data_IF_313237889006
#
_entry.id   IF_313237889006
#
_cell.length_a   1.000
_cell.length_b   1.000
_cell.length_c   1.000
_cell.angle_alpha   90.00
_cell.angle_beta   90.00
_cell.angle_gamma   90.00
#
_symmetry.space_group_name_H-M   'P 1'
#
loop_
_entity.id
_entity.type
_entity.pdbx_description
1 polymer ?
#
# COMPACT_ATOMS: atom_id res chain seq x y z
N UNK A 1 6.20 10.28 14.81
CA UNK A 1 7.47 9.56 14.39
C UNK A 1 6.90 8.61 13.59
N UNK A 2 7.42 8.07 11.84
CA UNK A 2 7.01 7.36 11.16
C UNK A 2 6.93 6.06 11.44
N UNK A 3 5.67 5.33 11.99
CA UNK A 3 5.93 4.03 12.28
C UNK A 3 5.14 2.87 11.01
N UNK A 4 4.74 3.45 10.25
CA UNK A 4 3.76 2.24 9.35
C UNK A 4 3.47 3.47 8.00
N UNK A 5 4.45 2.48 6.99
CA UNK A 5 4.25 3.14 5.31
C UNK A 5 3.22 1.98 5.04
N UNK A 6 1.57 2.29 4.71
CA UNK A 6 1.20 1.22 3.73
C UNK A 6 1.76 1.63 2.36
N UNK A 7 1.42 0.92 1.36
CA UNK A 7 1.97 1.23 -0.24
C UNK A 7 0.38 0.74 -0.45
N UNK A 8 -0.44 1.80 -1.31
CA UNK A 8 -1.64 2.53 -1.34
C UNK A 8 -1.83 2.32 -2.64
N UNK A 9 -2.81 1.73 -3.44
CA UNK A 9 -3.14 2.30 -4.74
C UNK A 9 -3.73 3.38 -4.66
N UNK A 10 -3.90 4.42 -5.79
CA UNK A 10 -4.01 5.74 -5.84
C UNK A 10 -5.83 6.18 -6.14
N UNK A 11 -6.46 5.26 -5.74
CA UNK A 11 -8.07 5.02 -6.21
C UNK A 11 -9.30 5.06 -5.12
N UNK A 12 -10.40 5.41 -5.29
CA UNK A 12 -11.36 5.73 -4.50
C UNK A 12 -11.41 4.57 -3.21
N UNK A 13 -11.58 3.54 -3.59
CA UNK A 13 -11.37 2.92 -1.96
C UNK A 13 -10.14 3.21 -1.05
N UNK A 14 -9.43 3.40 -1.39
CA UNK A 14 -8.04 3.66 -0.63
C UNK A 14 -8.10 5.35 0.07
N UNK A 15 -8.28 5.69 -1.14
CA UNK A 15 -9.08 7.61 -0.48
C UNK A 15 -10.32 7.15 0.46
N UNK A 16 -11.23 6.57 0.21
CA UNK A 16 -12.22 6.61 1.43
C UNK A 16 -11.75 6.25 2.47
N UNK A 17 -11.23 5.31 2.33
CA UNK A 17 -10.29 5.05 3.43
C UNK A 17 -9.03 5.78 4.48
N UNK A 18 -8.31 6.67 4.07
CA UNK A 18 -7.49 7.88 3.93
C UNK A 18 -8.49 8.65 4.69
N UNK A 19 -9.79 9.19 3.88
CA UNK A 19 -10.56 10.38 4.60
C UNK A 19 -11.32 10.01 5.93
N UNK A 20 -11.45 8.40 6.31
CA UNK A 20 -11.84 7.96 7.36
C UNK A 20 -10.83 7.43 8.76
N UNK A 21 -9.94 8.13 8.22
CA UNK A 21 -8.91 7.49 9.20
C UNK A 21 -8.96 8.14 10.37
N UNK A 22 -8.56 7.35 11.64
CA UNK A 22 -8.65 8.09 12.71
C UNK A 22 -6.94 8.76 13.54
N UNK A 23 -7.80 10.15 13.74
CA UNK A 23 -6.45 11.01 14.40
C UNK A 23 -5.05 10.22 14.54
N UNK A 24 -5.57 9.04 15.89
CA UNK A 24 -4.44 7.86 16.10
C UNK A 24 -3.69 7.27 15.23
N UNK A 25 -4.39 7.18 14.32
CA UNK A 25 -3.66 6.15 13.41
C UNK A 25 -3.26 6.85 12.31
N UNK A 26 -3.25 7.92 12.19
CA UNK A 26 -3.14 9.19 11.09
C UNK A 26 -2.22 9.07 11.46
N UNK A 27 -1.35 9.68 13.02
CA UNK A 27 -0.55 10.02 13.30
C UNK A 27 0.66 9.22 13.08
N UNK A 28 0.76 8.12 12.72
CA UNK A 28 1.84 7.32 12.99
C UNK A 28 1.69 6.83 11.21
N UNK A 29 1.37 6.76 10.44
CA UNK A 29 0.91 6.68 9.51
C UNK A 29 1.29 7.46 8.20
N UNK A 30 2.33 7.46 7.17
CA UNK A 30 2.85 8.20 6.53
C UNK A 30 2.46 6.98 4.97
N UNK A 31 1.01 7.49 4.26
CA UNK A 31 0.88 6.40 3.21
C UNK A 31 2.14 6.59 2.26
N UNK A 32 2.29 5.55 1.34
CA UNK A 32 2.72 5.61 0.01
C UNK A 32 2.07 5.21 -1.06
N UNK A 33 1.44 6.36 -2.30
CA UNK A 33 0.67 6.32 -2.78
C UNK A 33 1.51 6.13 -4.24
N UNK A 34 1.11 5.08 -4.85
CA UNK A 34 1.35 4.25 -5.85
C UNK A 34 0.39 4.74 -7.15
N UNK A 35 0.67 5.95 -7.96
CA UNK A 35 -0.48 6.63 -8.88
C UNK A 35 -0.38 5.38 -10.22
N UNK A 36 -1.64 4.89 -10.31
CA UNK A 36 -1.95 4.31 -11.40
C UNK A 36 -2.10 4.44 -12.66
N UNK A 37 -1.88 3.76 -13.46
CA UNK A 37 -2.33 4.09 -15.10
C UNK A 37 -4.13 4.16 -15.55
N UNK A 38 -4.24 5.25 -16.06
CA UNK A 38 -5.76 5.55 -16.55
C UNK A 38 -6.43 4.38 -17.02
N UNK A 39 -7.87 4.41 -16.61
CA UNK A 39 -8.21 2.99 -16.95
C UNK A 39 -8.84 2.63 -18.50
N UNK A 40 -8.76 1.90 -18.79
CA UNK A 40 -9.17 1.80 -20.43
C UNK A 40 -10.48 2.02 -20.61
N UNK A 41 -10.92 2.73 -21.95
CA UNK A 41 -12.17 2.87 -21.73
C UNK A 41 -13.05 1.19 -21.77
N UNK A 42 -13.87 1.05 -21.03
CA UNK A 42 -15.05 0.03 -21.02
C UNK A 42 -15.61 0.31 -22.31
N UNK A 43 -15.98 -0.94 -23.11
CA UNK A 43 -17.25 -1.22 -23.92
C UNK A 43 -18.20 -1.04 -23.31
N UNK A 44 -18.99 0.07 -23.67
CA UNK A 44 -20.59 0.02 -23.00
C UNK A 44 -21.65 -1.34 -23.63
N UNK A 45 -21.87 -2.58 -22.55
CA UNK A 45 -22.38 -3.39 -22.74
C UNK A 45 -23.92 -2.79 -23.25
N UNK A 46 -24.43 -3.47 -24.34
CA UNK A 46 -25.66 -2.88 -24.78
C UNK A 46 -26.66 -3.14 -23.48
N UNK A 47 -27.21 -2.40 -22.89
CA UNK A 47 -28.66 -2.70 -21.88
C UNK A 47 -29.68 -3.45 -22.73
N UNK A 48 -29.95 -4.89 -22.43
CA UNK A 48 -30.95 -5.17 -23.01
C UNK A 48 -32.23 -5.14 -21.70
N UNK A 49 -32.71 -4.06 -21.69
CA UNK A 49 -34.12 -3.84 -20.87
C UNK A 49 -35.41 -4.19 -22.45
N UNK A 50 -36.16 -5.29 -22.32
CA UNK A 50 -37.16 -5.19 -23.23
C UNK A 50 -37.37 -4.57 -24.10
N UNK A 51 -37.21 -4.85 -25.17
CA UNK A 51 -38.25 -3.66 -26.34
C UNK A 51 -38.15 -3.00 -26.94
N UNK A 52 -36.91 -2.08 -26.44
CA UNK A 52 -36.46 -1.18 -27.55
C UNK A 52 -35.26 -0.75 -27.89
N UNK A 53 -34.52 -0.88 -29.12
CA UNK A 53 -33.40 -0.48 -29.73
C UNK A 53 -33.36 1.23 -29.29
N UNK A 54 -32.47 1.06 -27.87
CA UNK A 54 -32.47 2.72 -27.44
C UNK A 54 -30.60 3.45 -28.05
N UNK A 55 -30.37 3.84 -28.57
CA UNK A 55 -29.47 4.68 -29.42
C UNK A 55 -27.74 4.37 -28.60
N UNK A 56 -27.07 3.63 -29.53
CA UNK A 56 -26.20 3.65 -28.47
C UNK A 56 -25.52 4.82 -28.36
N UNK A 57 -25.31 5.24 -27.26
CA UNK A 57 -24.48 6.28 -26.71
C UNK A 57 -23.47 6.15 -27.62
N UNK A 58 -22.90 7.60 -27.65
CA UNK A 58 -21.33 7.71 -28.77
C UNK A 58 -20.65 7.08 -27.17
N UNK A 59 -19.34 6.83 -26.74
CA UNK A 59 -18.69 6.45 -26.02
C UNK A 59 -17.65 8.21 -25.98
N UNK A 60 -18.07 8.41 -24.33
CA UNK A 60 -17.05 9.73 -24.74
C UNK A 60 -15.95 9.19 -24.52
N UNK A 61 -14.94 10.43 -25.51
CA UNK A 61 -13.60 10.55 -25.66
C UNK A 61 -12.78 10.14 -24.03
N UNK A 62 -11.69 9.54 -23.87
CA UNK A 62 -11.22 9.02 -22.92
C UNK A 62 -10.90 10.11 -22.33
N UNK A 63 -10.40 10.86 -21.43
CA UNK A 63 -9.69 12.02 -20.29
C UNK A 63 -8.95 11.82 -20.89
N UNK A 64 -8.06 13.35 -21.17
CA UNK A 64 -6.70 13.15 -21.54
C UNK A 64 -5.96 12.40 -20.46
N UNK A 65 -4.72 12.44 -20.17
CA UNK A 65 -3.86 12.24 -18.90
C UNK A 65 -3.22 12.69 -18.14
N UNK A 66 -3.52 14.26 -18.47
CA UNK A 66 -3.59 15.41 -17.94
C UNK A 66 -4.75 15.91 -16.61
N UNK A 67 -5.97 15.54 -17.51
CA UNK A 67 -7.40 15.66 -16.51
C UNK A 67 -7.19 14.55 -16.13
N UNK A 68 -6.81 13.23 -15.92
CA UNK A 68 -6.68 12.22 -15.17
C UNK A 68 -5.93 12.11 -14.14
N UNK A 69 -4.99 12.61 -13.95
CA UNK A 69 -3.64 12.84 -13.09
C UNK A 69 -3.84 14.47 -11.85
N UNK A 70 -5.04 15.30 -12.68
CA UNK A 70 -5.25 16.38 -11.88
C UNK A 70 -6.46 15.97 -11.25
N UNK A 71 -7.21 15.01 -12.00
CA UNK A 71 -8.46 14.06 -10.92
C UNK A 71 -8.03 13.53 -9.62
N UNK A 72 -7.08 12.82 -10.03
CA UNK A 72 -6.21 11.60 -8.82
C UNK A 72 -5.75 12.71 -7.80
N UNK A 73 -4.93 13.92 -8.10
CA UNK A 73 -4.29 14.61 -7.49
C UNK A 73 -5.53 15.40 -6.88
N UNK A 74 -6.79 16.22 -6.72
CA UNK A 74 -7.66 16.52 -6.53
C UNK A 74 -8.06 15.24 -5.08
N UNK A 75 -8.98 14.57 -5.60
CA UNK A 75 -8.97 13.35 -5.02
C UNK A 75 -8.40 13.11 -3.87
N UNK A 76 -6.59 13.09 -3.84
CA UNK A 76 -5.99 12.96 -2.62
C UNK A 76 -6.02 13.87 -2.02
N UNK A 77 -5.85 14.81 -2.81
CA UNK A 77 -5.66 15.94 -1.54
C UNK A 77 -6.78 16.12 -0.56
N UNK A 78 -8.23 15.97 -1.25
CA UNK A 78 -9.27 15.89 -0.65
C UNK A 78 -9.37 15.27 0.18
N UNK A 79 -9.20 13.46 0.45
CA UNK A 79 -9.19 12.32 1.25
C UNK A 79 -7.79 12.77 2.38
N UNK A 80 -6.59 12.74 1.61
CA UNK A 80 -5.17 12.95 2.99
C UNK A 80 -4.69 14.40 3.62
N UNK A 81 -5.24 15.65 2.89
CA UNK A 81 -5.03 16.53 3.36
C UNK A 81 -3.72 16.80 2.81
N UNK A 82 -3.02 17.70 3.93
CA UNK A 82 -1.84 18.19 4.18
C UNK A 82 -0.77 17.43 4.57
N UNK A 83 -1.35 16.26 5.24
CA UNK A 83 -0.78 15.26 5.88
C UNK A 83 0.75 14.44 4.91
N UNK A 84 1.74 14.43 5.49
CA UNK A 84 3.32 14.00 4.38
C UNK A 84 2.76 12.75 4.24
N UNK A 85 3.00 12.38 2.74
CA UNK A 85 2.76 11.09 1.93
C UNK A 85 3.88 10.65 1.13
N UNK A 86 4.37 9.45 0.50
CA UNK A 86 5.05 9.18 -0.16
C UNK A 86 4.74 9.26 -2.10
N UNK A 87 4.45 9.61 -2.90
CA UNK A 87 4.30 9.57 -3.99
C UNK A 87 5.45 8.79 -5.13
N UNK A 88 4.95 7.82 -5.12
CA UNK A 88 5.20 7.02 -6.76
C UNK A 88 4.55 6.70 -7.89
N UNK A 89 5.23 7.02 -9.29
CA UNK A 89 4.89 6.84 -10.39
C UNK A 89 5.04 5.06 -10.76
N UNK A 90 5.51 4.44 -10.27
CA UNK A 90 5.63 2.92 -10.02
C UNK A 90 5.13 2.35 -11.60
N UNK A 91 3.32 2.63 -11.88
CA UNK A 91 2.76 2.16 -12.61
C UNK A 91 3.21 2.59 -14.44
N UNK A 92 4.10 3.87 -14.49
CA UNK A 92 4.64 4.79 -15.67
C UNK A 92 5.75 4.18 -15.52
N UNK A 93 6.15 4.33 -17.25
CA UNK A 93 7.17 4.09 -17.75
C UNK A 93 8.07 5.27 -17.06
N UNK A 94 9.44 5.26 -17.57
CA UNK A 94 10.51 6.47 -17.16
C UNK A 94 11.02 7.38 -17.89
N UNK A 95 10.05 7.41 -18.89
CA UNK A 95 9.92 8.00 -20.58
C UNK A 95 8.64 8.68 -20.40
N UNK A 96 7.48 8.48 -19.25
CA UNK A 96 6.18 8.53 -19.87
C UNK A 96 6.01 10.29 -19.64
N UNK A 97 5.31 10.29 -20.42
CA UNK A 97 4.74 12.16 -20.97
C UNK A 97 3.62 12.51 -20.71
N UNK A 98 2.96 13.13 -19.98
CA UNK A 98 1.46 13.87 -20.82
C UNK A 98 1.42 14.77 -21.40
N UNK A 99 -0.02 14.86 -22.32
CA UNK A 99 -0.13 15.33 -23.61
C UNK A 99 0.44 16.81 -23.88
N UNK A 100 0.97 17.59 -22.66
CA UNK A 100 2.05 18.75 -22.82
C UNK A 100 3.74 18.31 -23.45
N UNK A 101 3.95 17.17 -23.44
CA UNK A 101 5.25 16.68 -23.17
C UNK A 101 5.72 16.42 -21.73
N UNK A 102 5.52 17.36 -20.80
CA UNK A 102 5.86 17.36 -19.34
C UNK A 102 5.58 15.80 -18.96
N UNK A 103 6.77 15.12 -18.00
CA UNK A 103 6.82 14.05 -17.80
C UNK A 103 5.52 14.06 -16.65
N UNK A 104 5.30 12.68 -16.82
CA UNK A 104 4.12 12.25 -15.83
C UNK A 104 4.35 12.04 -14.03
N UNK A 105 5.62 12.15 -14.15
CA UNK A 105 5.96 12.31 -12.72
C UNK A 105 6.43 13.65 -12.26
N UNK A 106 6.31 14.61 -12.49
CA UNK A 106 6.67 16.11 -12.67
C UNK A 106 5.43 16.97 -12.74
N UNK A 107 4.32 16.45 -13.65
CA UNK A 107 3.10 16.59 -13.15
C UNK A 107 2.00 16.41 -12.96
N UNK A 108 2.15 15.08 -12.00
CA UNK A 108 1.64 14.48 -10.82
C UNK A 108 1.86 15.39 -9.69
N UNK A 109 3.37 15.58 -9.37
CA UNK A 109 3.83 16.21 -8.51
C UNK A 109 3.36 17.64 -7.83
N UNK A 110 3.43 18.48 -9.39
CA UNK A 110 3.00 19.79 -9.52
C UNK A 110 1.55 19.76 -9.22
N UNK A 111 0.65 19.24 -9.73
CA UNK A 111 -0.63 19.23 -9.06
C UNK A 111 -0.98 18.90 -7.98
N UNK A 112 -0.32 17.88 -6.56
CA UNK A 112 -0.25 17.89 -5.62
C UNK A 112 0.55 18.61 -4.81
N UNK A 113 1.72 19.65 -5.27
CA UNK A 113 1.95 20.72 -4.46
C UNK A 113 1.13 21.62 -4.89
N UNK A 114 0.43 21.63 -5.77
CA UNK A 114 -0.99 23.00 -6.00
C UNK A 114 -1.95 23.11 -5.23
N UNK A 115 -2.03 21.97 -4.90
CA UNK A 115 -3.24 21.40 -3.67
C UNK A 115 -2.41 21.48 -2.73
N UNK A 116 -1.22 21.90 -2.08
CA UNK A 116 -0.99 22.60 -0.79
C UNK A 116 -0.42 21.15 -0.01
N UNK A 117 -0.52 20.05 -0.83
CA UNK A 117 0.20 18.49 -0.05
C UNK A 117 1.78 18.73 0.28
N UNK A 118 1.92 18.04 1.14
CA UNK A 118 3.17 17.81 1.81
C UNK A 118 3.99 16.63 0.83
N UNK A 119 4.16 16.53 -0.27
CA UNK A 119 4.52 15.53 -1.05
C UNK A 119 6.09 15.25 -0.77
N UNK A 120 6.59 14.01 -0.41
CA UNK A 120 7.54 13.30 -0.29
C UNK A 120 7.88 12.48 -2.09
N UNK A 121 8.95 12.60 -2.87
CA UNK A 121 9.06 12.34 -3.91
C UNK A 121 9.87 10.74 -3.43
N UNK A 122 8.88 9.43 -4.23
CA UNK A 122 9.55 8.02 -4.48
C UNK A 122 10.68 8.20 -5.45
N UNK A 123 11.84 8.03 -4.90
CA UNK A 123 13.32 7.63 -6.25
C UNK A 123 13.17 5.82 -6.10
N UNK A 124 13.08 6.04 -7.75
CA UNK A 124 12.77 4.38 -7.41
C UNK A 124 14.38 4.04 -8.29
N UNK A 125 15.35 2.97 -7.91
CA UNK A 125 16.78 2.47 -8.45
C UNK A 125 16.44 1.94 -9.90
N UNK A 126 15.43 1.21 -9.93
CA UNK A 126 14.98 0.46 -11.18
C UNK A 126 15.14 1.24 -12.42
N UNK A 127 14.72 2.15 -12.21
CA UNK A 127 14.42 3.67 -13.20
C UNK A 127 15.32 4.66 -13.23
N UNK A 128 16.46 4.40 -12.34
CA UNK A 128 17.40 5.23 -12.63
C UNK A 128 18.35 5.41 -13.69
N UNK A 129 18.61 4.45 -14.44
CA UNK A 129 19.01 4.77 -15.71
C UNK A 129 18.42 5.42 -16.91
N UNK A 130 17.69 5.84 -16.72
CA UNK A 130 16.41 7.21 -17.68
C UNK A 130 17.35 8.19 -17.32
N UNK A 131 17.59 8.78 -18.32
CA UNK A 131 17.99 10.32 -18.37
C UNK A 131 17.08 11.22 -18.17
N UNK A 132 15.85 10.82 -18.78
CA UNK A 132 14.07 11.33 -18.42
C UNK A 132 13.57 11.59 -17.13
N UNK A 133 13.90 10.59 -16.03
CA UNK A 133 13.73 9.84 -15.38
C UNK A 133 14.23 10.71 -14.03
N UNK A 134 15.51 10.40 -14.14
CA UNK A 134 16.62 11.23 -13.21
C UNK A 134 16.42 13.41 -13.19
N UNK A 135 15.78 13.44 -14.53
CA UNK A 135 15.41 14.98 -14.71
C UNK A 135 13.94 15.07 -13.95
N UNK A 136 13.15 14.42 -14.23
CA UNK A 136 12.06 14.67 -13.07
C UNK A 136 11.71 14.44 -12.13
N UNK A 137 12.72 13.77 -11.46
CA UNK A 137 13.16 13.49 -10.21
C UNK A 137 13.91 14.76 -9.78
N UNK A 138 14.61 15.09 -9.81
CA UNK A 138 15.44 16.53 -9.97
C UNK A 138 14.56 17.77 -10.24
N UNK A 139 13.93 17.75 -11.16
CA UNK A 139 12.54 18.91 -10.75
C UNK A 139 11.66 18.60 -9.65
N UNK A 140 11.26 17.59 -9.29
CA UNK A 140 9.98 16.86 -8.17
C UNK A 140 11.29 17.26 -6.57
N UNK A 141 12.25 17.44 -6.74
CA UNK A 141 12.67 17.46 -5.39
C UNK A 141 13.24 18.80 -5.46
N UNK A 142 13.60 19.84 -6.10
CA UNK A 142 13.53 20.96 -6.50
C UNK A 142 12.49 22.14 -5.91
N UNK A 143 11.16 21.38 -6.01
CA UNK A 143 9.53 21.85 -5.83
C UNK A 143 9.24 21.56 -4.66
N UNK A 144 9.93 20.14 -4.14
CA UNK A 144 9.38 19.99 -2.65
C UNK A 144 10.26 20.14 -1.48
N UNK A 145 11.13 21.01 -1.67
CA UNK A 145 12.63 21.51 -0.75
C UNK A 145 13.33 19.57 -0.36
N UNK A 146 13.21 18.70 -1.24
CA UNK A 146 14.24 17.50 -1.28
C UNK A 146 13.89 16.46 -0.36
N UNK A 147 12.34 16.27 -0.63
CA UNK A 147 11.91 15.48 0.81
C UNK A 147 11.42 14.65 -0.06
N UNK A 148 12.32 12.97 0.02
CA UNK A 148 12.48 12.02 -0.41
C UNK A 148 12.30 10.64 -0.07
N UNK A 149 12.08 9.37 -0.68
CA UNK A 149 12.34 8.42 0.25
C UNK A 149 12.91 7.40 -1.15
N UNK A 150 13.72 7.18 -0.99
CA UNK A 150 14.81 5.91 -1.95
C UNK A 150 13.83 4.74 -2.03
N UNK A 151 13.53 3.92 -2.94
CA UNK A 151 12.85 2.47 -3.39
C UNK A 151 14.13 1.52 -3.80
N UNK A 152 13.98 0.35 -2.95
CA UNK A 152 14.70 -0.85 -3.86
C UNK A 152 13.82 -2.07 -4.14
N UNK A 153 14.22 -2.29 -5.03
CA UNK A 153 13.37 -3.84 -5.39
C UNK A 153 14.36 -5.16 -5.30
N UNK A 154 13.17 -6.47 -5.11
CA UNK A 154 14.13 -7.37 -4.99
C UNK A 154 15.60 -7.75 -5.61
N UNK A 155 15.99 -7.01 -6.74
CA UNK A 155 16.30 -7.28 -7.90
C UNK A 155 17.56 -6.34 -7.29
N UNK A 156 17.46 -5.22 -6.71
CA UNK A 156 18.35 -4.51 -6.37
C UNK A 156 18.83 -4.81 -5.10
N UNK A 157 18.30 -5.92 -4.42
CA UNK A 157 19.33 -6.71 -3.04
C UNK A 157 20.12 -7.59 -4.16
N UNK A 158 20.03 -8.48 -4.92
CA UNK A 158 20.42 -9.42 -5.06
C UNK A 158 22.02 -8.66 -6.31
N UNK A 159 21.85 -7.60 -6.60
CA UNK A 159 23.25 -6.75 -6.99
C UNK A 159 23.86 -5.88 -5.84
N UNK A 160 23.57 -6.32 -4.40
CA UNK A 160 24.09 -5.70 -3.27
C UNK A 160 25.53 -6.90 -3.48
N UNK A 161 25.32 -8.12 -4.12
CA UNK A 161 26.43 -8.93 -4.22
C UNK A 161 27.86 -8.35 -4.53
N UNK A 162 27.37 -7.27 -5.57
CA UNK A 162 28.36 -6.52 -6.03
C UNK A 162 28.75 -5.17 -5.13
N UNK A 163 29.52 -5.16 -4.28
CA UNK A 163 28.82 -3.73 -3.32
C UNK A 163 29.35 -2.55 -4.39
N UNK A 164 30.50 -2.28 -5.04
CA UNK A 164 31.11 -1.44 -5.85
C UNK A 164 30.36 -0.89 -6.85
N UNK A 165 29.75 -2.38 -7.64
CA UNK A 165 28.68 -1.40 -8.55
C UNK A 165 27.18 -0.50 -7.77
N UNK A 166 26.97 -1.44 -6.71
CA UNK A 166 25.78 -1.03 -5.99
C UNK A 166 26.27 0.56 -5.59
N UNK A 167 27.55 0.74 -5.05
CA UNK A 167 27.84 1.66 -4.11
C UNK A 167 28.30 3.29 -5.35
N UNK A 168 28.37 2.71 -6.51
CA UNK A 168 28.44 3.99 -7.69
C UNK A 168 27.10 4.22 -8.36
N UNK A 169 26.49 3.27 -8.15
CA UNK A 169 24.89 3.91 -8.45
C UNK A 169 24.14 4.17 -7.54
N UNK A 170 24.49 4.20 -5.80
CA UNK A 170 23.53 4.92 -5.23
C UNK A 170 24.25 5.95 -4.98
N UNK A 171 26.00 6.15 -5.12
CA UNK A 171 26.57 7.70 -5.13
C UNK A 171 25.67 8.21 -5.87
N UNK A 172 25.42 8.04 -7.12
CA UNK A 172 24.70 9.12 -8.33
C UNK A 172 23.60 9.45 -7.97
N UNK A 173 22.88 8.70 -7.94
CA UNK A 173 21.35 8.91 -7.03
C UNK A 173 21.50 10.13 -6.15
N UNK A 174 22.33 9.90 -4.85
CA UNK A 174 22.56 11.02 -3.96
C UNK A 174 23.10 12.13 -4.12
N UNK A 175 24.49 12.30 -4.87
CA UNK A 175 25.10 13.62 -6.09
C UNK A 175 24.15 14.24 -6.46
N UNK A 176 23.52 13.12 -7.85
CA UNK A 176 22.71 14.19 -8.74
C UNK A 176 21.06 14.24 -8.13
N UNK A 177 20.19 14.06 -7.19
CA UNK A 177 19.45 14.71 -5.72
C UNK A 177 19.82 15.21 -4.64
N UNK A 178 21.27 15.51 -4.73
CA UNK A 178 21.02 16.36 -3.68
C UNK A 178 21.00 15.67 -2.23
N UNK A 179 20.79 14.46 -2.04
CA UNK A 179 20.45 13.66 -0.89
C UNK A 179 21.47 13.12 -0.15
N UNK A 180 21.31 13.04 1.59
CA UNK A 180 22.01 12.62 2.05
C UNK A 180 21.34 11.05 3.08
N UNK A 181 22.41 9.84 2.55
CA UNK A 181 21.71 8.77 3.51
C UNK A 181 21.11 8.79 4.96
N UNK A 182 21.78 9.82 5.62
CA UNK A 182 21.40 9.77 7.42
C UNK A 182 19.96 10.59 7.59
N UNK A 183 19.44 11.22 6.49
CA UNK A 183 18.21 11.81 6.56
C UNK A 183 17.54 10.98 5.78
N UNK A 184 17.55 10.16 4.45
CA UNK A 184 16.86 9.69 3.38
C UNK A 184 16.13 8.24 3.73
N UNK A 185 14.88 8.19 4.47
CA UNK A 185 14.26 7.28 4.38
C UNK A 185 14.36 6.29 3.19
N UNK A 186 14.81 4.54 3.16
CA UNK A 186 15.08 4.28 2.27
C UNK A 186 13.43 2.86 2.51
N UNK A 187 13.35 2.30 1.38
CA UNK A 187 12.06 1.24 1.05
C UNK A 187 12.91 0.13 0.34
N UNK A 188 13.45 -0.72 1.21
CA UNK A 188 12.79 -2.26 0.85
C UNK A 188 11.53 -2.88 0.42
N UNK A 189 10.99 -2.88 -0.73
CA UNK A 189 10.42 -3.52 -1.44
C UNK A 189 10.60 -4.75 -1.81
N UNK A 190 9.90 -6.08 -0.91
CA UNK A 190 9.98 -7.40 -0.93
C UNK A 190 8.90 -7.91 -2.33
N UNK A 191 7.78 -6.56 -2.46
CA UNK A 191 6.79 -7.12 -3.35
C UNK A 191 5.75 -8.58 -2.98
N UNK A 192 5.77 -9.33 -4.03
CA UNK A 192 4.97 -10.53 -3.88
C UNK A 192 5.40 -11.31 -3.05
N UNK A 193 5.34 -11.87 -1.72
CA UNK A 193 6.25 -12.70 -1.21
C UNK A 193 5.47 -13.95 -0.23
N UNK A 194 4.60 -14.50 -1.33
CA UNK A 194 3.71 -15.79 -1.24
C UNK A 194 4.39 -16.92 -1.52
N UNK A 195 4.32 -18.10 -0.70
CA UNK A 195 4.95 -18.68 -0.86
C UNK A 195 6.84 -19.36 -0.50
N UNK A 196 7.27 -17.63 0.05
CA UNK A 196 8.42 -17.80 0.28
C UNK A 196 8.37 -18.22 1.96
N UNK A 197 9.27 -18.60 2.39
CA UNK A 197 9.62 -19.23 3.53
C UNK A 197 10.50 -18.19 4.28
N UNK A 198 10.06 -18.18 5.62
CA UNK A 198 10.81 -16.65 6.86
C UNK A 198 12.48 -16.86 6.71
N UNK A 199 13.04 -18.48 6.72
CA UNK A 199 14.41 -18.50 6.50
C UNK A 199 15.06 -18.28 5.20
N UNK A 200 14.16 -17.77 4.23
CA UNK A 200 14.78 -17.81 3.26
C UNK A 200 14.86 -16.18 3.31
N UNK A 201 14.00 -15.55 3.66
CA UNK A 201 13.69 -14.20 3.61
C UNK A 201 14.92 -13.60 4.89
N UNK A 202 14.45 -13.70 5.84
CA UNK A 202 15.04 -13.33 6.73
C UNK A 202 16.86 -13.05 6.59
N UNK A 203 17.69 -13.83 6.43
CA UNK A 203 19.08 -13.49 5.93
C UNK A 203 18.86 -12.45 4.89
N UNK A 204 18.60 -12.57 3.83
CA UNK A 204 18.74 -11.78 3.05
C UNK A 204 18.33 -10.08 3.15
N UNK A 205 17.19 -10.31 3.93
CA UNK A 205 16.80 -9.10 4.70
C UNK A 205 17.55 -8.39 5.75
N UNK A 206 18.19 -9.15 7.00
CA UNK A 206 19.19 -8.81 7.14
C UNK A 206 20.58 -8.28 6.94
N UNK A 207 20.68 -9.07 6.11
CA UNK A 207 22.29 -8.44 5.23
C UNK A 207 22.06 -7.13 4.60
N UNK A 208 20.81 -6.73 3.74
CA UNK A 208 20.36 -5.79 3.29
C UNK A 208 20.60 -4.66 4.55
N UNK A 209 19.74 -5.24 5.39
CA UNK A 209 19.77 -3.64 6.52
C UNK A 209 20.76 -3.26 7.23
N UNK A 210 22.26 -4.50 7.32
CA UNK A 210 23.25 -3.97 7.84
C UNK A 210 24.32 -3.51 6.47
N UNK A 211 24.01 -4.02 5.61
CA UNK A 211 24.75 -2.92 4.24
C UNK A 211 24.75 -1.70 4.17
N UNK A 212 23.30 -1.46 4.19
CA UNK A 212 22.90 -0.06 4.59
C UNK A 212 23.24 1.05 5.50
N UNK A 213 23.01 -0.09 6.61
CA UNK A 213 23.63 0.51 8.12
C UNK A 213 24.88 1.54 7.89
N UNK A 214 26.28 0.44 6.87
CA UNK A 214 27.19 0.87 6.64
C UNK A 214 27.44 1.75 5.90
N UNK A 215 26.52 2.35 5.50
CA UNK A 215 26.26 3.21 4.32
C UNK A 215 25.44 4.52 4.82
N UNK A 216 25.32 4.60 6.11
CA UNK A 216 24.86 5.21 6.82
C UNK A 216 23.21 6.20 6.87
N UNK A 217 22.69 5.03 6.37
CA UNK A 217 21.05 5.03 6.17
C UNK A 217 20.55 4.41 7.94
N UNK A 218 19.92 5.39 8.19
CA UNK A 218 19.51 5.44 9.98
C UNK A 218 17.73 4.73 9.77
N UNK A 219 16.74 4.95 9.10
CA UNK A 219 15.66 4.52 8.65
C UNK A 219 15.35 3.96 7.64
N UNK A 220 14.75 2.66 7.63
CA UNK A 220 14.67 1.83 6.46
C UNK A 220 13.33 1.12 6.70
N UNK A 221 11.85 1.47 5.51
CA UNK A 221 11.42 0.92 6.14
C UNK A 221 11.17 -0.14 5.00
N UNK A 222 10.60 -1.69 5.46
CA UNK A 222 10.86 -3.41 4.97
C UNK A 222 9.11 -3.35 4.61
N UNK A 223 8.85 -3.75 3.56
CA UNK A 223 7.70 -3.76 2.87
C UNK A 223 7.47 -4.99 2.27
N UNK A 224 6.03 -5.70 2.06
CA UNK A 224 5.81 -7.37 1.32
C UNK A 224 4.52 -7.69 1.34
N UNK A 225 4.21 -8.20 0.77
CA UNK A 225 2.99 -8.42 0.48
C UNK A 225 2.18 -10.17 0.62
N UNK A 226 1.84 -10.88 1.29
CA UNK A 226 1.32 -12.66 1.23
C UNK A 226 0.03 -12.08 0.75
N UNK A 227 -0.64 -11.29 0.64
CA UNK A 227 -2.23 -10.70 0.22
C UNK A 227 -2.46 -11.59 -1.44
N UNK A 228 -2.98 -12.35 -1.89
CA UNK A 228 -3.20 -13.09 -3.28
C UNK A 228 -4.05 -12.22 -4.28
N UNK A 229 -3.60 -12.25 -5.26
CA UNK A 229 -4.32 -11.76 -6.19
C UNK A 229 -6.17 -11.95 -6.44
N UNK A 230 -5.86 -13.27 -6.31
CA UNK A 230 -7.13 -14.56 -6.01
C UNK A 230 -7.53 -14.66 -4.81
N UNK A 231 -8.61 -14.18 -4.18
CA UNK A 231 -8.88 -14.23 -2.75
C UNK A 231 -9.34 -16.24 -2.80
N UNK A 232 -9.46 -16.72 -4.30
CA UNK A 232 -9.55 -18.12 -4.20
C UNK A 232 -8.40 -19.41 -3.75
N UNK A 233 -7.20 -18.19 -3.74
CA UNK A 233 -6.05 -18.60 -3.44
C UNK A 233 -5.70 -19.12 -1.62
N UNK A 234 -6.20 -18.03 -0.87
CA UNK A 234 -6.56 -18.19 0.11
C UNK A 234 -6.98 -18.84 1.26
N UNK A 235 -8.72 -18.71 0.63
CA UNK A 235 -9.86 -19.74 1.14
C UNK A 235 -10.25 -20.28 0.11
N UNK A 236 -10.01 -21.80 -0.39
CA UNK A 236 -10.05 -22.31 -1.66
C UNK A 236 -12.14 -22.94 -1.94
N UNK A 237 -12.82 -22.83 0.01
CA UNK A 237 -14.17 -23.55 -0.14
C UNK A 237 -14.93 -21.55 -0.30
N UNK A 238 -15.88 -21.81 -0.87
CA UNK A 238 -17.06 -20.94 -1.04
C UNK A 238 -17.85 -20.77 0.11
N UNK A 239 -18.04 -19.99 0.74
CA UNK A 239 -18.91 -19.60 1.65
C UNK A 239 -18.17 -20.48 3.13
N UNK A 240 -17.19 -19.97 3.09
CA UNK A 240 -16.32 -20.70 4.39
C UNK A 240 -14.93 -19.32 4.93
N UNK A 241 -15.00 -18.96 5.91
CA UNK A 241 -13.72 -18.65 6.21
C UNK A 241 -12.28 -19.39 6.60
N UNK A 242 -11.39 -18.45 6.45
CA UNK A 242 -9.68 -19.14 6.39
C UNK A 242 -9.12 -17.95 7.23
N UNK A 243 -7.56 -18.65 7.43
CA UNK A 243 -6.54 -17.39 7.51
C UNK A 243 -5.47 -17.26 6.48
N UNK A 244 -5.07 -16.41 6.57
CA UNK A 244 -3.80 -16.34 5.34
C UNK A 244 -2.80 -15.34 6.54
N UNK A 245 -2.00 -15.82 6.72
CA UNK A 245 -0.49 -15.57 7.48
C UNK A 245 0.09 -14.01 6.22
N UNK A 246 0.70 -13.13 7.51
CA UNK A 246 0.87 -11.96 7.01
C UNK A 246 2.63 -12.23 6.92
N UNK A 247 3.76 -12.66 6.20
CA UNK A 247 4.73 -13.24 6.29
C UNK A 247 5.94 -11.77 6.92
N UNK A 248 5.35 -10.55 6.00
CA UNK A 248 5.68 -9.47 6.23
C UNK A 248 5.62 -8.74 7.51
N UNK A 249 4.41 -9.35 7.93
CA UNK A 249 4.76 -8.85 9.48
C UNK A 249 5.41 -9.50 10.13
N UNK A 250 5.64 -11.34 10.11
CA UNK A 250 6.10 -11.86 10.72
C UNK A 250 7.90 -11.33 10.41
N UNK A 251 7.90 -11.45 9.31
CA UNK A 251 9.30 -11.01 9.10
C UNK A 251 9.82 -9.67 9.45
N UNK A 252 8.98 -8.54 9.54
CA UNK A 252 9.51 -7.55 10.28
C UNK A 252 9.77 -7.54 11.72
N UNK A 253 8.75 -7.93 12.53
CA UNK A 253 9.02 -8.72 14.17
C UNK A 253 10.26 -9.45 14.20
N UNK A 254 10.73 -9.95 13.16
CA UNK A 254 11.91 -10.77 13.63
C UNK A 254 13.31 -10.01 12.80
N UNK A 255 13.06 -8.94 12.53
CA UNK A 255 13.89 -8.17 12.22
C UNK A 255 14.68 -7.43 12.96
N UNK A 256 13.66 -6.81 13.68
CA UNK A 256 13.93 -5.37 14.64
C UNK A 256 14.83 -5.86 16.10
N UNK A 257 14.87 -6.94 16.81
CA UNK A 257 15.77 -7.75 17.58
C UNK A 257 17.25 -7.55 17.51
N UNK A 258 17.59 -8.40 15.56
CA UNK A 258 18.89 -7.86 15.38
C UNK A 258 19.60 -6.75 13.94
N UNK A 259 18.73 -6.01 14.37
CA UNK A 259 19.06 -4.47 13.55
C UNK A 259 19.72 -3.64 14.49
N UNK A 260 20.61 -3.99 15.18
CA UNK A 260 20.74 -2.11 16.28
C UNK A 260 21.41 -1.32 15.46
N UNK A 261 21.03 0.07 15.62
CA UNK A 261 21.48 1.23 15.36
C UNK A 261 20.51 1.98 13.40
N UNK A 262 19.86 0.74 13.36
CA UNK A 262 18.73 1.38 12.27
C UNK A 262 17.88 1.09 12.61
N UNK A 263 16.69 2.38 12.40
CA UNK A 263 15.18 2.44 12.67
C UNK A 263 14.58 1.43 11.51
N UNK A 264 14.09 0.11 11.81
CA UNK A 264 13.21 -0.34 10.87
C UNK A 264 11.72 -0.23 10.84
N UNK A 265 11.29 0.54 9.96
CA UNK A 265 9.89 0.92 9.64
C UNK A 265 8.84 -0.63 9.54
N UNK A 266 7.43 -0.46 9.36
CA UNK A 266 6.64 -1.71 8.81
C UNK A 266 6.47 -1.03 7.95
N UNK A 267 6.14 -1.66 6.61
CA UNK A 267 5.48 -1.03 5.12
C UNK A 267 4.66 -2.84 5.23
N UNK A 268 3.55 -2.48 3.78
CA UNK A 268 2.76 -3.44 3.33
C UNK A 268 2.21 -3.28 2.19
N UNK A 269 1.15 -3.88 1.32
CA UNK A 269 0.50 -3.61 0.34
C UNK A 269 -1.31 -3.25 1.15
N UNK A 270 -1.09 -3.29 2.42
CA UNK A 270 -2.59 -3.78 2.89
C UNK A 270 -3.30 -4.83 2.42
N UNK A 271 -4.52 -4.60 1.95
CA UNK A 271 -5.29 -5.49 1.58
C UNK A 271 -5.27 -5.81 0.31
N UNK A 272 -4.27 -5.28 -1.08
CA UNK A 272 -4.26 -5.84 -2.06
C UNK A 272 -3.01 -6.60 -2.24
N UNK A 273 -3.18 -7.52 -3.21
CA UNK A 273 -1.66 -8.06 -4.10
C UNK A 273 -0.76 -6.71 -4.65
N UNK A 274 0.29 -6.47 -4.41
CA UNK A 274 1.33 -5.95 -5.50
C UNK A 274 0.95 -5.86 -7.40
N UNK A 275 0.82 -7.71 -7.39
CA UNK A 275 0.28 -7.49 -8.73
C UNK A 275 -1.24 -7.36 -9.38
N UNK A 276 -1.85 -6.76 -8.18
CA UNK A 276 -3.12 -6.86 -8.47
C UNK A 276 -3.92 -6.35 -9.99
N UNK A 277 -4.62 -6.45 -10.94
CA UNK A 277 -5.01 -5.93 -11.84
C UNK A 277 -6.07 -5.02 -11.30
N UNK A 278 -6.36 -4.03 -12.45
CA UNK A 278 -7.08 -3.29 -11.82
C UNK A 278 -8.80 -3.56 -12.79
N UNK A 279 -8.54 -4.76 -13.58
CA UNK A 279 -10.16 -5.71 -13.90
C UNK A 279 -10.75 -6.10 -12.87
N UNK A 280 -11.76 -5.85 -12.39
CA UNK A 280 -12.57 -6.50 -11.84
C UNK A 280 -13.32 -7.65 -12.58
N UNK A 281 -12.56 -9.28 -11.55
CA UNK A 281 -13.32 -10.21 -12.70
C UNK A 281 -15.12 -10.47 -12.74
N UNK A 282 -15.29 -10.91 -14.01
CA UNK A 282 -16.83 -11.29 -14.03
C UNK A 282 -17.76 -11.45 -12.75
N UNK A 283 -17.21 -12.62 -12.06
CA UNK A 283 -16.87 -14.09 -10.88
C UNK A 283 -16.21 -13.34 -10.10
N UNK A 284 -16.23 -12.00 -9.91
CA UNK A 284 -15.52 -11.71 -8.58
C UNK A 284 -16.11 -12.13 -7.00
N UNK A 285 -15.54 -12.77 -6.22
CA UNK A 285 -15.90 -13.20 -5.04
C UNK A 285 -16.88 -12.43 -3.80
N UNK A 286 -17.90 -12.33 -3.22
CA UNK A 286 -17.78 -11.68 -1.83
C UNK A 286 -16.80 -12.17 -1.31
N UNK A 287 -16.74 -10.82 -0.24
CA UNK A 287 -15.07 -11.09 0.39
C UNK A 287 -15.11 -10.35 1.60
N UNK A 288 -14.70 -10.58 2.55
CA UNK A 288 -14.11 -9.43 3.51
C UNK A 288 -12.91 -10.43 4.34
N UNK A 289 -11.64 -9.07 4.09
CA UNK A 289 -10.43 -9.40 4.71
C UNK A 289 -9.94 -8.66 5.92
N UNK A 290 -10.89 -9.03 6.81
CA UNK A 290 -10.29 -9.25 8.32
C UNK A 290 -8.93 -9.10 8.82
N UNK A 291 -8.16 -8.06 9.34
CA UNK A 291 -6.59 -7.99 9.86
C UNK A 291 -6.64 -8.56 11.78
N UNK A 292 -5.82 -9.52 11.94
CA UNK A 292 -5.80 -10.56 13.18
C UNK A 292 -4.25 -10.18 13.60
N UNK A 293 -3.94 -10.20 14.54
CA UNK A 293 -2.24 -10.51 14.96
C UNK A 293 -1.55 -11.16 14.01
N UNK A 294 -0.47 -11.15 13.25
CA UNK A 294 0.32 -11.97 11.97
C UNK A 294 -0.69 -12.49 10.95
N UNK A 295 -2.07 -12.23 11.02
CA UNK A 295 -3.15 -12.89 9.33
C UNK A 295 -3.86 -12.12 9.31
N UNK A 296 -4.61 -12.50 8.20
CA UNK A 296 -6.21 -12.04 7.83
C UNK A 296 -6.80 -12.77 8.26
N UNK A 297 -7.96 -12.60 9.28
CA UNK A 297 -9.33 -13.54 9.05
C UNK A 297 -10.11 -13.27 7.69
N UNK A 298 -10.54 -14.17 6.24
CA UNK A 298 -10.72 -14.30 5.54
C UNK A 298 -12.61 -14.74 5.54
N UNK A 299 -13.01 -14.30 5.27
CA UNK A 299 -14.59 -14.50 5.18
C UNK A 299 -14.86 -14.54 3.52
N UNK A 300 -15.24 -15.75 2.97
CA UNK A 300 -15.65 -15.65 1.83
C UNK A 300 -16.64 -16.07 1.76
N UNK A 301 -17.14 -15.11 0.08
CA UNK A 301 -18.43 -16.12 -0.08
C UNK A 301 -18.55 -16.54 -1.59
N UNK A 302 -20.00 -16.62 -2.08
CA UNK A 302 -20.04 -16.61 -3.81
C UNK A 302 -19.41 -15.56 -4.80
N UNK A 303 -19.52 -15.92 -5.82
CA UNK A 303 -19.59 -15.05 -7.21
C UNK A 303 -20.40 -13.79 -6.65
N UNK A 304 -20.33 -12.73 -6.90
CA UNK A 304 -20.94 -11.81 -6.81
C UNK A 304 -22.00 -11.64 -7.90
N UNK A 305 -21.58 -12.40 -8.97
CA UNK A 305 -23.09 -12.33 -9.80
C UNK A 305 -24.01 -13.65 -9.60
N UNK A 306 -23.64 -14.40 -8.39
CA UNK A 306 -24.62 -15.68 -7.76
C UNK A 306 -25.52 -14.91 -7.00
N UNK A 307 -26.95 -15.61 -7.18
CA UNK A 307 -28.10 -15.06 -6.19
C UNK A 307 -27.54 -15.09 -4.51
N UNK A 308 -27.86 -14.29 -3.73
CA UNK A 308 -27.95 -13.21 -3.98
C UNK A 308 -27.65 -11.91 -3.78
N UNK A 309 -26.30 -11.98 -5.16
CA UNK A 309 -25.52 -11.32 -5.33
C UNK A 309 -24.93 -10.32 -4.12
N UNK A 310 -25.02 -8.80 -4.19
CA UNK A 310 -24.46 -7.73 -2.93
C UNK A 310 -24.93 -8.62 -1.64
N UNK A 311 -25.88 -9.00 -1.29
CA UNK A 311 -26.63 -9.23 0.04
C UNK A 311 -26.21 -10.45 0.79
N UNK A 312 -25.39 -11.23 -0.38
CA UNK A 312 -24.65 -12.08 0.72
C UNK A 312 -23.29 -11.67 1.66
N UNK A 313 -23.08 -10.00 1.64
CA UNK A 313 -22.47 -9.45 2.06
C UNK A 313 -22.82 -9.14 3.48
N UNK A 314 -23.94 -9.23 3.73
CA UNK A 314 -24.70 -8.95 5.14
C UNK A 314 -23.96 -10.42 5.95
N UNK A 315 -24.58 -11.31 5.47
CA UNK A 315 -24.04 -12.86 6.07
C UNK A 315 -22.75 -13.04 5.92
N UNK A 316 -21.81 -12.15 5.51
CA UNK A 316 -19.93 -12.28 5.72
C UNK A 316 -19.77 -11.52 6.80
N UNK A 317 -20.63 -9.95 6.40
CA UNK A 317 -20.28 -9.33 7.80
C UNK A 317 -20.71 -9.60 9.06
N UNK A 318 -21.54 -10.74 9.19
CA UNK A 318 -22.10 -11.30 10.12
C UNK A 318 -21.54 -11.75 10.99
N UNK A 319 -20.48 -12.90 9.73
CA UNK A 319 -19.73 -13.62 10.27
C UNK A 319 -18.51 -13.49 10.85
N UNK A 320 -17.97 -12.30 10.41
CA UNK A 320 -16.95 -11.38 11.26
C UNK A 320 -17.09 -10.52 12.96
N UNK A 321 -18.16 -10.42 12.81
CA UNK A 321 -18.69 -9.62 13.99
C UNK A 321 -19.11 -10.49 14.56
N UNK A 322 -19.92 -11.91 14.78
CA UNK A 322 -19.88 -12.80 15.72
C UNK A 322 -18.50 -13.42 16.06
N UNK A 323 -17.44 -13.61 15.22
CA UNK A 323 -16.31 -14.13 15.25
C UNK A 323 -15.42 -13.36 16.71
N UNK A 324 -14.92 -14.56 17.35
CA UNK A 324 -13.80 -13.51 18.78
C UNK A 324 -12.45 -12.95 17.99
N UNK A 325 -12.21 -12.15 16.70
CA UNK A 325 -11.21 -11.61 16.29
C UNK A 325 -12.32 -10.41 15.92
N UNK A 326 -13.69 -9.98 15.87
CA UNK A 326 -14.19 -8.55 15.86
C UNK A 326 -13.23 -7.83 17.10
N UNK A 327 -13.00 -6.36 16.62
CA UNK A 327 -12.76 -5.51 17.44
C UNK A 327 -13.66 -4.46 17.85
N UNK A 328 -15.00 -4.86 17.74
CA UNK A 328 -15.56 -3.73 17.74
C UNK A 328 -15.74 -2.36 16.72
N UNK A 329 -17.05 -2.34 16.94
CA UNK A 329 -17.36 -1.16 15.75
C UNK A 329 -16.49 0.62 15.86
N UNK A 330 -16.12 0.63 17.38
CA UNK A 330 -15.70 1.71 18.16
C UNK A 330 -14.04 1.23 17.59
N UNK A 331 -13.37 0.65 16.91
CA UNK A 331 -11.92 0.26 16.40
C UNK A 331 -11.29 0.91 15.59
N UNK A 332 -12.36 0.87 14.08
CA UNK A 332 -12.00 1.63 13.31
C UNK A 332 -13.24 1.97 12.14
N UNK A 333 -13.32 3.06 11.24
CA UNK A 333 -14.10 3.17 10.56
C UNK A 333 -14.94 2.08 9.39
N UNK A 334 -13.55 0.98 9.44
CA UNK A 334 -13.91 -0.10 8.38
C UNK A 334 -14.90 -0.90 9.51
N UNK A 335 -14.63 -1.12 10.93
CA UNK A 335 -15.53 -1.97 11.84
C UNK A 335 -16.94 -1.40 11.95
N UNK A 336 -16.96 0.05 11.52
CA UNK A 336 -18.32 0.40 12.69
C UNK A 336 -19.30 0.03 10.91
N UNK A 337 -17.90 0.16 9.68
CA UNK A 337 -19.08 -0.68 8.62
C UNK A 337 -19.12 -1.82 8.25
N UNK A 338 -18.60 -2.58 8.43
CA UNK A 338 -18.37 -3.76 9.08
C UNK A 338 -20.21 -4.66 10.10
N UNK A 339 -20.21 -3.65 11.24
CA UNK A 339 -20.95 -4.04 11.56
C UNK A 339 -22.65 -3.23 11.15
N UNK A 340 -22.52 -2.11 10.76
CA UNK A 340 -23.32 -1.38 9.35
C UNK A 340 -24.15 -2.42 8.84
N UNK A 341 -23.26 -3.72 8.18
CA UNK A 341 -23.81 -3.98 6.94
C UNK A 341 -24.54 -5.58 7.53
N UNK A 342 -23.19 -6.03 9.08
CA UNK A 342 -24.28 -6.89 9.52
C UNK A 342 -25.78 -6.62 10.06
N UNK A 343 -26.12 -5.44 10.46
CA UNK A 343 -27.23 -5.11 10.42
C UNK A 343 -28.23 -4.69 9.27
N UNK A 344 -27.73 -4.71 8.20
CA UNK A 344 -28.19 -4.67 6.82
C UNK A 344 -28.52 -3.25 6.62
N UNK A 345 -28.00 -2.36 7.28
CA UNK A 345 -28.35 -0.75 7.08
C UNK A 345 -27.12 -0.26 5.77
N UNK A 346 -26.00 -1.14 5.52
CA UNK A 346 -25.33 -1.07 4.04
C UNK A 346 -25.07 -1.96 3.53
N UNK A 347 -24.66 -2.13 2.41
CA UNK A 347 -24.47 -3.50 1.71
C UNK A 347 -22.79 -3.31 1.32
N UNK A 348 -22.60 -1.83 0.51
CA UNK A 348 -21.63 -1.72 0.01
C UNK A 348 -21.26 -2.23 -1.19
N UNK A 349 -20.78 -1.85 -2.35
CA UNK A 349 -20.23 -2.37 -3.68
C UNK A 349 -18.14 -2.81 -3.31
N UNK A 350 -18.34 -3.41 -4.29
CA UNK A 350 -16.28 -3.63 -4.46
C UNK A 350 -15.01 -2.72 -4.02
N UNK A 351 -15.85 -1.63 -4.23
CA UNK A 351 -14.98 -0.24 -3.75
C UNK A 351 -15.06 -0.06 -2.52
N UNK A 352 -16.25 -0.20 -1.78
CA UNK A 352 -16.63 -0.01 -0.71
C UNK A 352 -15.87 -0.96 -0.13
N UNK A 353 -16.36 -2.22 0.19
CA UNK A 353 -15.47 -3.27 0.98
C UNK A 353 -13.92 -3.01 0.40
N UNK A 354 -13.20 -2.49 -0.41
CA UNK A 354 -11.63 -2.25 -0.46
C UNK A 354 -11.70 -1.01 1.00
N UNK A 355 -12.19 0.37 0.81
CA UNK A 355 -12.40 1.22 1.95
C UNK A 355 -12.26 0.70 3.34
N UNK A 356 -13.68 0.05 3.19
CA UNK A 356 -13.81 -1.12 4.95
C UNK A 356 -12.11 -1.63 5.40
N UNK A 357 -12.29 -2.94 4.81
CA UNK A 357 -10.65 -3.41 4.76
C UNK A 357 -9.96 -2.77 4.84
N UNK A 358 -9.48 -2.16 4.37
CA UNK A 358 -8.08 -0.58 4.07
C UNK A 358 -8.27 -0.45 5.60
N UNK A 359 -9.24 0.35 5.73
CA UNK A 359 -9.68 1.18 7.02
C UNK A 359 -9.44 0.38 8.36
N UNK A 360 -9.60 -0.72 8.31
CA UNK A 360 -9.80 -1.70 9.74
C UNK A 360 -8.51 -1.80 9.77
N UNK A 361 -7.55 -2.25 8.47
CA UNK A 361 -6.13 -3.03 8.42
C UNK A 361 -5.06 -2.05 8.62
N UNK A 362 -5.38 -0.68 8.41
CA UNK A 362 -4.54 0.49 8.80
C UNK A 362 -4.53 0.31 10.65
N UNK A 363 -5.90 0.60 11.04
CA UNK A 363 -5.73 0.73 12.67
C UNK A 363 -5.10 -0.73 13.41
N UNK A 364 -5.01 -2.01 12.58
CA UNK A 364 -5.04 -3.21 13.36
C UNK A 364 -3.67 -2.94 13.36
N UNK A 365 -2.59 -2.41 12.04
CA UNK A 365 -1.34 -2.89 11.53
C UNK A 365 -0.89 -1.63 13.02
N UNK A 366 -1.11 -0.57 13.40
CA UNK A 366 -0.82 0.12 14.16
C UNK A 366 -0.94 -0.14 15.40
N UNK A 367 -2.21 -1.02 15.48
CA UNK A 367 -2.71 -1.41 17.10
C UNK A 367 -1.23 -2.52 17.48
N UNK A 368 -1.00 -3.40 16.81
CA UNK A 368 -0.24 -4.83 16.07
C UNK A 368 1.71 -4.17 16.56
N UNK A 369 1.97 -3.35 15.67
CA UNK A 369 3.49 -2.98 16.04
C UNK A 369 3.31 -2.35 17.30
N UNK A 370 2.58 -1.42 17.93
CA UNK A 370 2.47 -0.95 18.78
C UNK A 370 2.61 -1.69 20.41
N UNK A 371 1.64 -2.76 19.96
CA UNK A 371 1.51 -3.73 20.91
C UNK A 371 3.08 -4.57 21.12
N UNK A 372 3.53 -5.26 20.13
CA UNK A 372 5.18 -5.80 20.00
C UNK A 372 6.12 -5.00 20.30
N UNK A 373 5.87 -3.92 20.23
CA UNK A 373 7.35 -2.47 20.78
C UNK A 373 6.73 -2.43 22.19
N UNK A 374 6.07 -2.60 22.72
CA UNK A 374 5.52 -2.65 24.33
C UNK A 374 5.65 -3.89 24.90
N UNK A 375 5.85 -4.79 24.29
CA UNK A 375 6.26 -6.34 24.68
C UNK A 375 7.94 -6.42 24.40
N UNK A 376 8.12 -6.26 23.68
CA UNK A 376 9.74 -6.48 24.03
C UNK A 376 10.08 -5.14 24.67
N UNK A 377 10.03 -4.29 24.62
CA UNK A 377 10.52 -3.11 25.58
C UNK A 377 10.47 -3.73 26.99
N UNK A 378 9.21 -4.33 27.64
CA UNK A 378 8.86 -5.21 28.56
C UNK A 378 10.11 -6.25 29.28
N UNK A 379 10.04 -7.01 27.76
CA UNK A 379 11.12 -8.63 27.84
C UNK A 379 12.47 -7.69 27.80
N UNK A 380 12.72 -6.59 27.35
CA UNK A 380 14.32 -5.82 27.73
C UNK A 380 14.55 -5.48 28.99
N UNK A 381 13.03 -4.82 29.73
CA UNK A 381 12.69 -4.55 31.24
C UNK A 381 13.45 -5.95 32.14
N UNK A 382 12.59 -7.08 31.67
CA UNK A 382 12.95 -8.22 32.64
C UNK A 382 14.35 -8.87 32.60
N UNK A 383 15.45 -8.58 31.72
CA UNK A 383 16.34 -9.22 31.35
C UNK A 383 17.51 -8.09 31.76
N UNK A 384 17.29 -7.14 32.58
CA UNK A 384 18.05 -6.33 33.15
C UNK A 384 18.83 -7.10 34.16
N UNK A 385 20.06 -7.45 34.40
CA UNK A 385 21.01 -8.11 35.69
C UNK A 385 20.58 -6.97 36.61
N UNK A 386 19.82 -7.25 37.99
CA UNK A 386 19.67 -7.04 39.27
C UNK A 386 21.11 -7.08 39.51
N UNK A 387 21.24 -5.06 39.29
CA UNK A 387 23.04 -4.63 39.90
C UNK A 387 22.84 -5.09 41.12
N UNK A 388 23.60 -5.68 42.10
CA UNK A 388 24.03 -5.92 43.27
C UNK A 388 24.89 -4.56 43.45
#
# INVERSE_FOLDING_TARGET
>A
MLTYVPILRAKEGEFEALRNMKPNVARYTVPLVEVQKQPAPKPVKPKTDGGAQKRIRALKPPKSLQDYLSDVAAKLADAHRDRPLFVDMYAYGPADKVESGEHVYTYMCGELLAHRMNVHAVVGLDRWGSAEYRAAVGRVLGLNGGKALLRLEPEDLEEMSDPEAFDDLLGDVLDECGLVAGNLPLLIDLGDIRGKALADLLPSASMALEFLRLRGFTQVVVAGSSVPTSINEAVKKQNSTGFLSRLEMILWKALLPSTPGIRVVFGDYGVRSPRSNDNIAPDANGKIRYTIANEFFIVRGQPMSAPPKGEQMWGLADQVVMSAHYANEGFSWGDAMIKACSEHKIKGNSTNWISFDTSHHMAAVISEVFEYARAASGVSALNRPQMA
#
